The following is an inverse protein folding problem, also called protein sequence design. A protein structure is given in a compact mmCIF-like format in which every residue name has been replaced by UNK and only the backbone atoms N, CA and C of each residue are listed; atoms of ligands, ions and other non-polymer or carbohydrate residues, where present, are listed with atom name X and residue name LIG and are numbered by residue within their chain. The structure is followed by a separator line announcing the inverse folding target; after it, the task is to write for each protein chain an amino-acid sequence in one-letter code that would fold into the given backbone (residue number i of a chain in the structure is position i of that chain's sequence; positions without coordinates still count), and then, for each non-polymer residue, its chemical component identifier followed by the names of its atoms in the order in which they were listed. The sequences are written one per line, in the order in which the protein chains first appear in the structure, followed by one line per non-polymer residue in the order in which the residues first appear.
data_IF_495274975557
#
_entry.id   IF_495274975557
#
_cell.length_a   1.000
_cell.length_b   1.000
_cell.length_c   1.000
_cell.angle_alpha   90.00
_cell.angle_beta   90.00
_cell.angle_gamma   90.00
#
_symmetry.space_group_name_H-M   'P 1'
#
loop_
_entity.id
_entity.type
_entity.pdbx_description
1 polymer ?
#
# COMPACT_ATOMS: atom_id res chain seq x y z
N UNK A 1 -13.88 -9.95 11.24
CA UNK A 1 -12.37 -9.10 11.33
C UNK A 1 -11.96 -7.30 11.72
N UNK A 2 -11.66 -7.42 13.00
CA UNK A 2 -11.24 -5.66 13.66
C UNK A 2 -10.09 -5.37 13.24
N UNK A 3 -10.28 -4.43 12.37
CA UNK A 3 -9.01 -3.54 12.06
C UNK A 3 -8.51 -2.81 13.61
N UNK A 4 -7.14 -2.26 13.78
CA UNK A 4 -6.89 -2.25 14.89
C UNK A 4 -5.82 -0.69 14.58
N UNK A 5 -6.16 0.30 15.39
CA UNK A 5 -5.42 1.73 15.74
C UNK A 5 -4.84 1.49 16.73
N UNK A 6 -3.74 1.69 16.85
CA UNK A 6 -2.97 1.81 17.72
C UNK A 6 -2.48 3.46 18.54
N UNK A 7 -3.16 3.64 18.95
CA UNK A 7 -2.96 4.90 19.41
C UNK A 7 -1.85 5.02 20.96
N UNK A 8 -1.21 5.10 21.42
CA UNK A 8 -0.05 5.43 22.51
C UNK A 8 -0.36 7.51 22.64
N UNK A 9 -1.34 7.45 23.66
CA UNK A 9 -1.25 9.34 24.27
C UNK A 9 -0.24 8.64 25.75
N UNK A 10 1.18 9.42 25.56
CA UNK A 10 1.67 9.30 26.63
C UNK A 10 1.25 10.16 28.05
N UNK A 11 1.28 9.47 29.20
CA UNK A 11 0.54 10.18 30.27
C UNK A 11 0.66 9.41 31.56
N UNK A 12 1.82 9.96 32.40
CA UNK A 12 2.83 9.62 33.50
C UNK A 12 1.62 8.81 34.62
N UNK A 13 1.48 7.75 34.68
CA UNK A 13 0.32 7.20 35.86
C UNK A 13 -0.38 5.82 36.09
N UNK A 14 -0.02 5.38 37.05
CA UNK A 14 -0.26 4.12 37.62
C UNK A 14 -2.40 3.57 37.15
N UNK A 15 -2.45 2.13 36.62
CA UNK A 15 -3.49 1.97 36.07
C UNK A 15 -4.67 2.21 35.43
N UNK A 16 -4.59 0.55 35.19
CA UNK A 16 -5.87 0.08 34.42
C UNK A 16 -6.20 0.89 32.88
N UNK A 17 -5.50 -0.06 31.79
CA UNK A 17 -5.68 0.40 30.22
C UNK A 17 -7.19 -0.39 29.59
N UNK A 18 -7.92 0.94 29.78
CA UNK A 18 -9.49 1.25 29.05
C UNK A 18 -9.20 1.08 27.83
N UNK A 19 -9.70 0.45 27.09
CA UNK A 19 -10.01 0.12 25.37
C UNK A 19 -11.07 0.98 25.38
N UNK A 20 -10.96 2.13 24.70
CA UNK A 20 -11.56 3.14 24.12
C UNK A 20 -12.35 2.41 22.41
N UNK A 21 -13.66 1.61 22.76
CA UNK A 21 -14.07 1.45 21.68
C UNK A 21 -14.74 2.74 20.65
N UNK A 22 -13.99 3.32 19.46
CA UNK A 22 -14.63 3.83 18.50
C UNK A 22 -15.82 3.20 17.74
N UNK A 23 -16.94 3.87 17.61
CA UNK A 23 -17.74 2.90 16.62
C UNK A 23 -17.75 4.17 15.29
N UNK A 24 -17.15 2.64 14.12
CA UNK A 24 -17.42 2.88 13.03
C UNK A 24 -18.61 3.84 12.45
N UNK A 25 -18.63 4.58 12.13
CA UNK A 25 -19.77 5.04 11.05
C UNK A 25 -19.95 5.34 9.86
N UNK A 26 -20.94 4.47 9.30
CA UNK A 26 -21.21 4.16 8.25
C UNK A 26 -20.72 5.13 6.96
N UNK A 27 -20.00 4.78 5.66
CA UNK A 27 -20.03 6.02 4.65
C UNK A 27 -21.25 6.58 4.15
N UNK A 28 -21.43 7.38 3.91
CA UNK A 28 -22.36 7.53 3.61
C UNK A 28 -22.37 8.06 1.56
N UNK A 29 -23.41 7.48 1.18
CA UNK A 29 -23.09 7.78 -0.26
C UNK A 29 -23.14 9.53 -0.67
N UNK A 30 -22.47 9.74 -1.34
CA UNK A 30 -22.43 10.89 -2.04
C UNK A 30 -24.17 11.09 -2.98
N UNK A 31 -24.85 12.53 -2.58
CA UNK A 31 -25.76 12.50 -3.31
C UNK A 31 -25.65 13.75 -4.44
N UNK A 32 -26.02 13.66 -5.34
CA UNK A 32 -25.29 14.57 -7.20
C UNK A 32 -25.76 15.99 -6.95
N UNK A 33 -24.82 16.57 -7.41
CA UNK A 33 -25.06 17.27 -8.70
C UNK A 33 -23.75 18.23 -9.21
N UNK A 34 -23.15 18.39 -10.40
CA UNK A 34 -22.15 19.34 -10.94
C UNK A 34 -20.72 18.81 -10.57
N UNK A 35 -20.30 18.84 -12.48
CA UNK A 35 -18.97 19.27 -12.63
C UNK A 35 -18.25 17.82 -13.25
N UNK A 36 -18.14 16.85 -14.29
CA UNK A 36 -17.53 16.08 -14.46
C UNK A 36 -15.92 16.63 -14.65
N UNK A 37 -15.56 17.04 -13.41
CA UNK A 37 -13.86 16.34 -13.38
C UNK A 37 -13.76 15.38 -13.59
N UNK A 38 -12.77 14.73 -14.53
CA UNK A 38 -12.21 13.27 -14.55
C UNK A 38 -11.31 12.78 -13.66
N UNK A 39 -12.37 12.44 -12.19
CA UNK A 39 -11.47 12.15 -11.04
C UNK A 39 -11.69 10.30 -11.54
N UNK A 40 -10.08 10.33 -12.56
CA UNK A 40 -9.60 8.59 -11.66
C UNK A 40 -10.12 7.88 -10.09
N UNK A 41 -10.60 6.74 -10.78
CA UNK A 41 -11.29 6.01 -9.79
C UNK A 41 -10.30 5.38 -9.04
N UNK A 42 -9.56 6.40 -7.64
CA UNK A 42 -8.61 5.36 -6.85
C UNK A 42 -8.97 3.94 -7.05
N UNK A 43 -8.03 2.71 -6.99
CA UNK A 43 -8.22 1.78 -6.96
C UNK A 43 -7.42 1.09 -5.95
N UNK A 44 -8.05 0.20 -4.68
CA UNK A 44 -7.50 -0.05 -3.48
C UNK A 44 -6.59 -1.29 -3.62
N UNK A 45 -5.82 -1.68 -3.31
CA UNK A 45 -4.18 -2.57 -2.79
C UNK A 45 -4.49 -3.77 -3.29
N UNK A 46 -6.02 -4.23 -2.81
CA UNK A 46 -6.19 -5.41 -2.96
C UNK A 46 -7.00 -5.83 -4.12
N UNK A 47 -7.17 -5.02 -5.09
CA UNK A 47 -7.80 -4.87 -6.33
C UNK A 47 -6.88 -4.82 -7.49
N UNK A 48 -5.35 -4.21 -7.00
CA UNK A 48 -4.21 -4.83 -8.26
C UNK A 48 -4.04 -6.04 -8.04
N UNK A 49 -3.79 -5.82 -9.71
CA UNK A 49 -3.47 -6.71 -10.80
C UNK A 49 -1.40 -7.21 -11.09
N UNK A 50 -0.31 -7.80 -11.13
CA UNK A 50 0.34 -7.69 -12.14
C UNK A 50 -0.05 -7.17 -13.73
N UNK A 51 0.36 -6.22 -14.12
CA UNK A 51 0.78 -6.47 -15.15
C UNK A 51 1.66 -4.60 -15.76
N UNK A 52 2.67 -5.06 -16.87
CA UNK A 52 3.71 -4.43 -17.07
C UNK A 52 3.14 -3.03 -17.21
N UNK A 53 1.84 -2.51 -17.89
CA UNK A 53 1.44 -0.80 -18.21
C UNK A 53 0.33 -0.54 -17.60
N UNK A 54 -0.18 -0.90 -16.08
CA UNK A 54 -0.86 -0.62 -15.76
C UNK A 54 -0.55 1.05 -15.15
N UNK A 55 -1.65 1.59 -15.11
CA UNK A 55 -1.63 3.41 -14.85
C UNK A 55 -2.66 3.12 -13.07
N UNK A 56 -2.05 2.17 -12.38
CA UNK A 56 -2.86 2.37 -10.74
C UNK A 56 -3.12 3.57 -10.50
N UNK A 57 -3.62 4.34 -10.11
CA UNK A 57 -4.23 5.26 -9.20
C UNK A 57 -4.41 4.76 -7.80
N UNK A 58 -3.90 5.25 -6.72
CA UNK A 58 -4.16 4.40 -5.40
C UNK A 58 -3.15 5.16 -4.19
N UNK A 59 -4.02 5.17 -2.59
CA UNK A 59 -3.00 6.01 -1.56
C UNK A 59 -3.52 4.90 -1.04
N UNK A 60 -1.96 4.98 -0.17
CA UNK A 60 -1.75 4.06 1.16
C UNK A 60 -0.84 4.85 2.20
N UNK A 61 -0.67 4.15 3.35
CA UNK A 61 0.30 4.59 4.19
C UNK A 61 1.70 3.77 4.53
N UNK A 62 2.45 4.64 4.51
CA UNK A 62 3.45 3.92 4.48
C UNK A 62 4.24 3.08 6.07
N UNK A 63 4.06 1.86 5.57
CA UNK A 63 4.23 1.18 7.15
C UNK A 63 5.94 1.28 7.41
N UNK A 64 6.83 0.83 6.80
CA UNK A 64 8.22 -0.23 7.29
C UNK A 64 9.15 0.77 5.93
N UNK A 65 10.08 1.00 6.20
CA UNK A 65 11.00 1.33 5.08
C UNK A 65 12.95 0.22 5.46
N UNK A 66 12.93 -0.24 3.97
CA UNK A 66 13.42 -1.13 4.30
C UNK A 66 15.26 -0.78 3.75
N UNK A 67 16.37 -1.35 3.46
CA UNK A 67 17.82 -0.71 3.82
C UNK A 67 17.56 -0.23 2.06
N UNK A 68 18.06 0.55 2.00
CA UNK A 68 18.73 1.78 1.03
C UNK A 68 20.01 0.85 -0.21
N UNK A 69 19.41 0.25 -1.47
CA UNK A 69 20.38 -0.57 -2.04
C UNK A 69 21.04 0.65 -3.42
N UNK A 70 22.14 0.17 -3.89
CA UNK A 70 22.17 0.75 -5.13
C UNK A 70 22.27 -0.46 -6.76
N UNK A 71 21.29 -0.02 -7.54
CA UNK A 71 21.00 -0.26 -8.87
C UNK A 71 21.92 0.61 -10.00
N UNK A 72 23.07 0.03 -10.34
CA UNK A 72 23.94 0.70 -10.79
C UNK A 72 24.47 2.32 -10.37
N UNK A 73 23.88 3.16 -11.03
CA UNK A 73 23.95 4.73 -9.94
C UNK A 73 22.86 5.07 -8.99
N UNK A 74 21.62 4.14 -9.35
CA UNK A 74 20.48 4.67 -8.75
C UNK A 74 20.21 4.09 -7.66
N UNK A 75 19.94 5.16 -6.42
CA UNK A 75 19.78 4.48 -5.31
C UNK A 75 18.05 4.02 -5.22
N UNK A 76 17.89 2.56 -4.64
CA UNK A 76 16.44 2.22 -4.62
C UNK A 76 16.60 1.91 -3.34
N UNK A 77 15.06 2.03 -2.60
CA UNK A 77 15.03 1.54 -1.38
C UNK A 77 13.12 0.81 -1.44
N UNK A 78 13.38 -0.49 -0.81
CA UNK A 78 11.86 -0.98 -0.71
C UNK A 78 11.21 -0.62 0.56
N UNK A 79 9.88 -0.80 0.43
CA UNK A 79 8.91 -0.46 1.71
C UNK A 79 7.76 -1.27 1.73
N UNK A 80 7.24 -1.80 2.36
CA UNK A 80 5.76 -1.72 2.94
C UNK A 80 4.84 -0.43 3.12
N UNK A 81 3.69 -0.71 1.84
CA UNK A 81 3.18 -0.23 2.44
C UNK A 81 0.96 -0.83 2.43
N UNK A 82 0.45 -0.08 2.85
CA UNK A 82 -0.50 -0.84 2.94
C UNK A 82 -2.31 0.43 2.92
N UNK A 83 -3.44 0.03 3.03
CA UNK A 83 -4.36 0.22 2.72
C UNK A 83 -5.61 -0.52 3.84
N UNK A 84 -6.56 -0.20 3.78
CA UNK A 84 -7.93 -0.57 4.52
C UNK A 84 -8.00 -2.17 4.11
N UNK A 85 -7.84 -2.48 3.04
CA UNK A 85 -7.94 -3.72 2.32
C UNK A 85 -6.47 -4.30 2.59
N UNK A 86 -5.65 -4.08 1.99
CA UNK A 86 -3.94 -4.82 1.79
C UNK A 86 -3.09 -4.14 1.93
N UNK A 87 -1.79 -4.91 2.34
CA UNK A 87 -0.77 -4.76 1.97
C UNK A 87 0.30 -4.69 0.59
N UNK A 88 0.98 -3.96 0.59
CA UNK A 88 2.07 -4.43 -1.17
C UNK A 88 3.33 -3.56 -0.88
N UNK A 89 4.59 -4.37 -1.53
CA UNK A 89 6.09 -3.89 -1.54
C UNK A 89 5.77 -2.66 -2.49
N UNK A 90 6.25 -1.78 -1.89
CA UNK A 90 6.42 -0.52 -2.91
C UNK A 90 7.96 -0.46 -3.40
N UNK A 91 8.69 -0.06 -4.31
CA UNK A 91 9.71 0.48 -4.73
C UNK A 91 9.73 1.77 -5.23
N UNK A 92 11.21 2.70 -4.07
CA UNK A 92 11.06 4.09 -4.44
C UNK A 92 12.55 4.19 -5.06
N UNK A 93 12.52 5.29 -5.78
CA UNK A 93 13.62 5.47 -6.20
C UNK A 93 14.21 6.97 -6.30
N UNK A 94 15.99 7.08 -5.76
CA UNK A 94 16.69 8.19 -5.89
C UNK A 94 16.22 8.62 -4.65
N UNK A 95 15.71 10.00 -4.87
CA UNK A 95 15.40 11.49 -3.92
C UNK A 95 14.52 10.88 -2.84
N UNK A 96 13.45 9.96 -3.82
CA UNK A 96 12.13 9.46 -3.08
C UNK A 96 12.52 8.51 -1.98
N UNK A 97 13.65 8.14 -1.51
CA UNK A 97 13.98 7.18 -0.75
C UNK A 97 14.26 8.01 0.48
N UNK A 98 14.57 9.24 0.35
CA UNK A 98 14.77 10.44 1.67
C UNK A 98 13.51 10.90 1.50
N UNK A 99 12.74 11.21 0.74
CA UNK A 99 11.52 12.25 0.76
C UNK A 99 10.16 11.50 1.93
N UNK A 100 9.98 10.13 1.86
CA UNK A 100 8.99 9.25 2.77
C UNK A 100 9.60 8.70 3.82
N UNK A 101 8.97 8.31 4.87
CA UNK A 101 8.72 8.04 5.79
C UNK A 101 8.13 7.11 6.32
N UNK A 102 7.60 6.45 7.34
CA UNK A 102 6.85 5.54 7.81
C UNK A 102 5.83 6.26 8.89
N UNK A 103 4.83 6.57 8.35
CA UNK A 103 3.37 7.05 8.42
C UNK A 103 2.76 7.74 7.59
N UNK A 104 3.73 8.53 6.48
CA UNK A 104 3.49 8.75 5.45
C UNK A 104 2.41 8.78 4.97
N UNK A 105 0.80 9.30 4.72
CA UNK A 105 -0.14 8.93 3.66
C UNK A 105 0.52 9.39 1.85
N UNK A 106 0.75 8.72 1.44
CA UNK A 106 1.25 8.67 -0.19
C UNK A 106 0.29 8.63 -1.16
N UNK A 107 0.01 9.04 -2.05
CA UNK A 107 -0.66 9.20 -3.43
C UNK A 107 0.45 8.68 -4.39
N UNK A 108 -0.15 7.58 -5.11
CA UNK A 108 1.02 7.12 -6.31
C UNK A 108 -0.35 6.89 -7.50
N UNK A 109 0.51 7.94 -8.43
CA UNK A 109 -0.56 7.96 -9.73
C UNK A 109 0.28 7.07 -11.12
N UNK A 110 -0.41 6.86 -11.74
CA UNK A 110 0.12 5.94 -12.82
C UNK A 110 1.15 4.62 -12.37
N UNK A 111 1.09 4.37 -11.42
CA UNK A 111 1.32 3.21 -10.68
C UNK A 111 1.94 2.09 -11.23
N UNK A 112 2.75 1.16 -11.56
CA UNK A 112 2.99 -0.14 -12.04
C UNK A 112 3.49 -0.95 -11.02
N UNK A 113 2.68 -2.31 -10.75
CA UNK A 113 2.85 -3.29 -10.59
C UNK A 113 3.00 -4.58 -10.83
N UNK A 114 4.40 -5.19 -10.95
CA UNK A 114 4.65 -6.02 -12.05
C UNK A 114 5.88 -6.89 -11.37
N UNK A 115 6.67 -7.94 -11.92
CA UNK A 115 7.40 -8.54 -11.42
C UNK A 115 8.89 -7.57 -11.69
N UNK A 116 9.82 -7.86 -11.01
CA UNK A 116 11.17 -7.28 -10.56
C UNK A 116 12.16 -8.55 -10.18
N UNK A 117 12.94 -9.06 -10.56
CA UNK A 117 13.69 -9.72 -10.23
C UNK A 117 13.08 -11.09 -9.26
N UNK A 118 11.90 -11.50 -10.09
CA UNK A 118 11.25 -12.61 -8.86
C UNK A 118 10.48 -12.12 -7.95
N UNK A 119 10.43 -10.79 -8.04
CA UNK A 119 9.30 -10.25 -6.63
C UNK A 119 8.41 -9.35 -7.71
N UNK A 120 7.00 -9.17 -6.75
CA UNK A 120 5.93 -8.42 -7.52
C UNK A 120 6.08 -7.27 -6.41
N UNK A 121 6.46 -5.72 -7.50
CA UNK A 121 6.41 -4.54 -6.43
C UNK A 121 6.02 -3.57 -7.24
N UNK A 122 5.11 -2.76 -6.51
CA UNK A 122 4.71 -1.60 -6.55
C UNK A 122 5.83 -0.43 -7.28
N UNK A 123 5.94 0.39 -8.08
CA UNK A 123 6.49 1.42 -8.45
C UNK A 123 5.55 2.54 -9.29
N UNK A 124 6.03 3.91 -9.14
CA UNK A 124 5.79 4.90 -9.85
C UNK A 124 6.52 4.31 -11.84
N UNK A 125 5.23 4.21 -12.52
CA UNK A 125 5.74 4.34 -13.79
C UNK A 125 6.40 5.70 -14.55
N UNK A 126 6.97 5.44 -15.83
CA UNK A 126 7.77 7.01 -16.51
C UNK A 126 7.42 7.78 -16.43
N UNK A 127 6.11 8.17 -16.21
CA UNK A 127 4.95 9.47 -16.27
C UNK A 127 4.30 9.18 -14.90
N UNK A 128 4.75 7.95 -13.85
CA UNK A 128 3.69 8.23 -12.71
C UNK A 128 4.82 8.52 -11.51
N UNK A 129 3.87 9.42 -10.43
CA UNK A 129 4.70 10.47 -9.74
C UNK A 129 3.86 9.68 -7.74
N UNK A 130 4.92 10.04 -6.99
CA UNK A 130 4.40 9.69 -5.46
C UNK A 130 4.18 11.10 -5.00
N UNK A 131 3.36 11.27 -4.41
CA UNK A 131 2.77 12.31 -3.31
C UNK A 131 2.39 12.24 -2.35
N UNK A 132 3.22 12.49 -1.08
CA UNK A 132 2.87 12.75 0.46
C UNK A 132 1.19 13.84 0.38
N UNK A 133 0.40 13.18 1.10
CA UNK A 133 -0.98 13.53 0.75
C UNK A 133 -1.55 13.92 2.41
N UNK A 134 -0.47 13.36 3.25
CA UNK A 134 -0.71 13.57 4.84
C UNK A 134 -0.29 12.62 5.52
N UNK A 135 -0.55 11.95 7.25
CA UNK A 135 0.58 11.11 8.19
C UNK A 135 -0.45 10.50 8.87
N UNK A 136 -0.46 9.96 9.36
CA UNK A 136 -0.55 9.06 10.43
C UNK A 136 -2.15 8.52 10.89
N UNK A 137 -2.82 9.35 9.70
CA UNK A 137 -4.49 8.76 9.95
C UNK A 137 -5.00 8.15 9.09
N UNK A 138 -4.48 6.93 8.74
CA UNK A 138 -5.07 6.27 7.91
C UNK A 138 -5.25 4.44 8.41
N UNK A 139 -6.40 4.22 8.43
CA UNK A 139 -6.64 2.86 8.13
C UNK A 139 -5.85 2.32 7.57
N UNK A 140 -5.29 0.76 7.95
CA UNK A 140 -4.96 0.22 7.44
C UNK A 140 -5.28 -1.58 7.88
N UNK A 141 -4.75 -2.51 6.84
CA UNK A 141 -4.38 -3.88 7.48
C UNK A 141 -2.80 -4.49 6.49
N UNK A 142 -2.41 -4.74 7.16
CA UNK A 142 -0.73 -5.73 6.56
C UNK A 142 -1.21 -7.00 5.88
N UNK A 143 -2.16 -7.86 6.12
CA UNK A 143 -3.01 -9.02 5.76
C UNK A 143 -3.98 -8.91 4.18
N UNK A 144 -4.21 -9.71 3.34
CA UNK A 144 -3.25 -9.87 2.76
C UNK A 144 -2.23 -8.90 2.12
N UNK A 145 -0.68 -9.23 2.20
CA UNK A 145 -0.07 -8.92 1.47
C UNK A 145 0.23 -9.81 -0.58
N UNK A 146 0.01 -8.26 -1.20
CA UNK A 146 -0.31 -8.42 -3.17
C UNK A 146 0.63 -9.08 -3.49
N UNK A 147 2.11 -8.79 -2.74
CA UNK A 147 3.46 -8.89 -3.33
C UNK A 147 4.03 -10.05 -2.96
N UNK A 148 3.14 -10.90 -2.01
CA UNK A 148 3.16 -12.31 -1.59
C UNK A 148 2.16 -13.31 -1.87
N UNK A 149 1.48 -12.51 -3.33
CA UNK A 149 0.54 -13.67 -3.74
C UNK A 149 1.14 -14.37 -4.81
N UNK A 150 0.64 -15.66 -5.07
CA UNK A 150 0.99 -16.45 -6.26
C UNK A 150 0.07 -15.94 -7.35
N UNK A 151 0.57 -15.73 -8.57
CA UNK A 151 -0.06 -15.12 -9.99
C UNK A 151 -0.03 -16.03 -11.02
N UNK A 152 -1.31 -16.72 -11.18
CA UNK A 152 -1.42 -17.41 -12.79
C UNK A 152 -2.14 -16.80 -13.60
N UNK A 153 -1.38 -16.72 -14.36
CA UNK A 153 -2.34 -16.08 -16.51
C UNK A 153 -4.21 -16.70 -16.09
N UNK A 154 -4.75 -16.29 -16.23
CA UNK A 154 -6.56 -16.78 -16.68
C UNK A 154 -6.41 -17.67 -17.78
N UNK A 155 -6.62 -18.85 -17.67
CA UNK A 155 -7.24 -19.87 -18.90
C UNK A 155 -7.76 -19.15 -19.52
N UNK A 156 -8.41 -18.60 -19.43
CA UNK A 156 -9.47 -18.00 -20.38
C UNK A 156 -8.94 -16.77 -21.06
N UNK A 157 -8.39 -16.19 -20.25
CA UNK A 157 -7.60 -14.80 -21.17
C UNK A 157 -6.23 -14.73 -20.43
N UNK A 158 -4.79 -15.02 -20.92
CA UNK A 158 -3.96 -15.16 -20.75
C UNK A 158 -3.08 -13.52 -20.66
N UNK A 159 -3.55 -12.54 -20.33
CA UNK A 159 -3.88 -10.92 -20.58
C UNK A 159 -3.82 -10.71 -19.03
N UNK A 160 -5.04 -11.71 -18.20
CA UNK A 160 -5.36 -11.25 -17.29
C UNK A 160 -4.54 -12.11 -16.23
N UNK A 161 -4.33 -11.89 -14.66
CA UNK A 161 -4.14 -12.84 -13.58
C UNK A 161 -4.73 -12.62 -12.58
N UNK A 162 -4.93 -14.14 -12.42
CA UNK A 162 -5.78 -14.69 -10.95
C UNK A 162 -5.19 -14.64 -9.66
N UNK A 163 -5.41 -14.79 -8.51
CA UNK A 163 -4.45 -15.03 -7.43
C UNK A 163 -5.10 -16.52 -7.51
N UNK A 164 -4.06 -17.26 -7.17
CA UNK A 164 -3.86 -18.61 -7.15
C UNK A 164 -3.72 -19.25 -5.40
N UNK A 165 -2.57 -18.52 -4.67
CA UNK A 165 -2.97 -18.99 -3.54
C UNK A 165 -1.66 -17.93 -3.24
N UNK A 166 -1.43 -17.49 -1.49
CA UNK A 166 -0.86 -17.17 -0.55
C UNK A 166 0.26 -17.26 -0.47
N UNK A 167 1.50 -17.14 -0.66
CA UNK A 167 3.31 -17.79 -0.94
C UNK A 167 3.18 -17.46 1.13
N UNK A 168 2.94 -16.26 1.55
CA UNK A 168 3.11 -16.28 2.90
C UNK A 168 1.31 -15.10 3.11
N UNK A 169 1.40 -14.89 4.13
CA UNK A 169 -0.02 -14.03 4.93
C UNK A 169 0.19 -12.79 4.66
N UNK A 170 2.13 -13.24 5.32
CA UNK A 170 2.64 -11.37 5.29
C UNK A 170 4.02 -11.08 4.91
N UNK A 171 4.24 -9.76 4.70
CA UNK A 171 5.40 -9.65 3.80
C UNK A 171 6.91 -10.55 4.63
N UNK A 172 7.68 -11.20 3.94
CA UNK A 172 8.67 -12.16 4.33
C UNK A 172 9.95 -11.22 4.37
N UNK A 173 9.90 -9.75 4.07
CA UNK A 173 10.75 -8.82 3.95
C UNK A 173 11.02 -8.16 5.51
N UNK A 174 9.53 -7.49 5.54
CA UNK A 174 9.27 -7.05 7.03
C UNK A 174 8.91 -7.53 7.71
N UNK A 175 9.37 -8.60 8.77
CA UNK A 175 8.60 -9.07 9.41
C UNK A 175 8.12 -8.64 10.57
N UNK A 176 7.20 -8.71 11.10
CA UNK A 176 6.37 -8.07 12.23
C UNK A 176 7.50 -7.85 13.77
N UNK A 177 7.50 -6.96 14.36
CA UNK A 177 8.29 -6.74 15.12
C UNK A 177 7.78 -7.42 16.45
N UNK A 178 8.50 -8.16 17.35
CA UNK A 178 8.10 -9.15 18.25
C UNK A 178 7.45 -8.14 19.40
#
# INVERSE_FOLDING_TARGET
MFAYVMREEGGVGLGVSGCVFAKIREPQRPTSSGSWRNTSVMVLLKDIMPAAQNNIDTKFILLEKGSTTLEGKNRKCLTLVADETAAVHLQLWGDECDAFDSGDIIHLTKGIFSYQHGNLILRAGKRGKLEKTGEFTMSYVEIPNISEIHWIPDPSNSKIYIQDYAISPQSRIFPPIP
#
